data_IF_233977328781
#
_entry.id   IF_233977328781
#
_cell.length_a   1.000
_cell.length_b   1.000
_cell.length_c   1.000
_cell.angle_alpha   90.00
_cell.angle_beta   90.00
_cell.angle_gamma   90.00
#
_symmetry.space_group_name_H-M   'P 1'
#
loop_
_entity.id
_entity.type
_entity.pdbx_description
1 polymer ?
#
# COMPACT_ATOMS: atom_id res chain seq x y z
N UNK A 1 -5.19 -53.43 -45.00
CA UNK A 1 -5.82 -52.42 -44.38
C UNK A 1 -6.01 -52.20 -42.76
N UNK A 2 -5.23 -51.06 -42.82
CA UNK A 2 -4.29 -50.64 -41.38
C UNK A 2 -4.89 -49.67 -40.92
N UNK A 3 -5.62 -49.12 -40.12
CA UNK A 3 -6.45 -47.74 -39.40
C UNK A 3 -5.56 -47.16 -38.80
N UNK A 4 -5.44 -45.72 -39.14
CA UNK A 4 -4.41 -45.30 -38.30
C UNK A 4 -5.19 -44.49 -37.20
N UNK A 5 -5.26 -44.67 -36.06
CA UNK A 5 -5.19 -44.56 -34.82
C UNK A 5 -4.71 -43.18 -34.57
N UNK A 6 -5.39 -41.89 -34.50
CA UNK A 6 -4.79 -40.76 -34.09
C UNK A 6 -5.55 -40.18 -32.66
N UNK A 7 -4.54 -40.24 -31.92
CA UNK A 7 -4.91 -39.69 -30.37
C UNK A 7 -6.12 -38.65 -30.70
N UNK A 8 -6.76 -38.73 -29.57
CA UNK A 8 -7.95 -37.59 -29.52
C UNK A 8 -7.09 -36.40 -28.71
N UNK A 9 -6.99 -35.30 -29.34
CA UNK A 9 -6.63 -34.04 -28.71
C UNK A 9 -7.49 -32.98 -27.46
N UNK A 10 -6.88 -33.03 -26.25
CA UNK A 10 -7.62 -32.70 -25.45
C UNK A 10 -7.04 -31.25 -25.20
N UNK A 11 -8.45 -30.72 -25.33
CA UNK A 11 -9.07 -28.97 -25.13
C UNK A 11 -8.54 -29.19 -23.62
N UNK A 12 -7.66 -28.19 -23.16
CA UNK A 12 -8.43 -27.25 -21.98
C UNK A 12 -9.73 -26.62 -21.80
N UNK A 13 -10.44 -27.18 -20.93
CA UNK A 13 -11.68 -26.76 -20.51
C UNK A 13 -11.22 -25.76 -19.16
N UNK A 14 -11.66 -24.55 -19.97
CA UNK A 14 -11.08 -23.14 -19.03
C UNK A 14 -11.94 -23.39 -17.63
N UNK A 15 -11.73 -23.53 -16.53
CA UNK A 15 -12.92 -23.28 -15.18
C UNK A 15 -13.45 -22.09 -15.21
N UNK A 16 -15.04 -22.54 -15.48
CA UNK A 16 -16.53 -20.99 -15.17
C UNK A 16 -16.24 -20.72 -13.74
N UNK A 17 -15.64 -19.89 -13.52
CA UNK A 17 -15.86 -19.09 -12.53
C UNK A 17 -16.94 -18.43 -12.35
N UNK A 18 -17.77 -19.15 -11.29
CA UNK A 18 -19.17 -18.60 -11.10
C UNK A 18 -19.34 -17.32 -10.41
N UNK A 19 -19.88 -16.61 -11.59
CA UNK A 19 -20.68 -15.22 -11.05
C UNK A 19 -21.46 -15.30 -9.44
N UNK A 20 -21.00 -14.84 -8.82
CA UNK A 20 -21.46 -14.80 -7.67
C UNK A 20 -22.09 -13.41 -7.44
N UNK A 21 -23.39 -13.64 -8.05
CA UNK A 21 -24.28 -12.12 -8.05
C UNK A 21 -25.14 -12.27 -6.38
N UNK A 22 -24.60 -11.83 -5.07
CA UNK A 22 -25.55 -11.10 -4.10
C UNK A 22 -25.46 -9.90 -4.23
N UNK A 23 -26.44 -9.43 -4.38
CA UNK A 23 -27.27 -8.18 -4.30
C UNK A 23 -28.12 -8.19 -2.91
N UNK A 24 -26.79 -8.27 -1.68
CA UNK A 24 -27.41 -7.92 -0.13
C UNK A 24 -27.69 -6.24 0.25
N UNK A 25 -28.71 -5.95 0.70
CA UNK A 25 -29.44 -4.52 0.84
C UNK A 25 -28.73 -4.70 2.17
N UNK A 26 -27.49 -4.78 2.33
CA UNK A 26 -27.05 -4.11 3.77
C UNK A 26 -26.48 -2.60 3.96
N UNK A 27 -27.55 -2.36 5.23
CA UNK A 27 -27.53 -1.04 5.47
C UNK A 27 -26.42 -0.26 4.97
N UNK A 28 -26.03 0.89 4.45
CA UNK A 28 -25.10 2.24 4.42
C UNK A 28 -23.93 2.09 5.59
N UNK A 29 -23.31 0.93 6.37
CA UNK A 29 -22.20 1.46 6.95
C UNK A 29 -21.31 1.73 6.25
N UNK A 30 -20.96 3.26 6.34
CA UNK A 30 -20.31 3.96 4.99
C UNK A 30 -18.47 2.67 5.47
N UNK A 31 -18.42 2.22 4.19
CA UNK A 31 -16.94 1.44 4.19
C UNK A 31 -16.31 2.71 4.88
N UNK A 32 -15.69 2.36 5.53
CA UNK A 32 -14.88 3.26 6.42
C UNK A 32 -13.41 2.71 6.02
N UNK A 33 -12.45 2.47 5.08
CA UNK A 33 -11.28 1.71 4.95
C UNK A 33 -10.71 2.97 3.88
N UNK A 34 -10.17 3.76 4.60
CA UNK A 34 -9.05 4.49 4.07
C UNK A 34 -8.07 4.23 5.06
N UNK A 35 -6.74 4.63 4.32
CA UNK A 35 -5.64 4.68 5.35
C UNK A 35 -5.36 5.55 5.71
N UNK A 36 -5.38 5.60 7.08
CA UNK A 36 -4.88 6.79 7.46
C UNK A 36 -3.87 8.07 6.88
N UNK A 37 -4.74 9.09 7.09
CA UNK A 37 -3.25 9.80 6.02
C UNK A 37 -2.80 10.67 7.16
N UNK A 38 -1.59 11.22 7.08
CA UNK A 38 -0.39 12.01 8.03
C UNK A 38 0.36 13.33 6.54
N UNK A 39 -0.55 14.28 6.56
CA UNK A 39 -0.27 15.42 6.63
C UNK A 39 1.28 16.16 6.87
N UNK A 40 2.09 15.96 6.34
CA UNK A 40 3.36 16.89 6.62
C UNK A 40 3.82 18.51 6.04
N UNK A 41 4.52 19.50 6.69
CA UNK A 41 4.56 20.64 6.37
C UNK A 41 5.43 20.33 4.84
N UNK A 42 5.01 21.13 3.82
CA UNK A 42 6.10 21.17 2.79
C UNK A 42 7.33 21.91 2.87
N UNK A 43 8.02 21.87 3.57
CA UNK A 43 9.11 22.95 4.18
C UNK A 43 10.40 22.11 4.41
N UNK A 44 11.59 22.61 4.09
CA UNK A 44 12.92 22.32 4.52
C UNK A 44 13.08 22.72 5.80
N UNK A 45 13.05 23.69 6.46
CA UNK A 45 13.47 24.20 7.32
C UNK A 45 12.21 23.49 8.95
N UNK A 46 11.22 22.87 8.25
CA UNK A 46 10.62 22.13 8.98
C UNK A 46 11.64 21.06 9.76
N UNK A 47 11.13 20.74 11.02
CA UNK A 47 11.59 19.64 12.08
C UNK A 47 11.85 18.33 11.11
N UNK A 48 10.01 18.28 10.87
CA UNK A 48 9.64 16.80 10.44
C UNK A 48 9.08 17.11 8.81
N UNK A 49 10.17 16.16 8.04
CA UNK A 49 9.44 16.65 6.50
C UNK A 49 9.15 15.17 5.70
N UNK A 50 9.03 15.27 4.26
CA UNK A 50 8.89 14.09 3.67
C UNK A 50 10.69 13.07 3.90
N UNK A 51 11.61 13.78 3.66
CA UNK A 51 12.97 13.34 4.13
C UNK A 51 13.64 12.26 5.22
N UNK A 52 12.63 12.64 6.64
CA UNK A 52 13.03 11.75 7.83
C UNK A 52 11.75 11.21 8.06
N UNK A 53 10.24 11.45 7.73
CA UNK A 53 9.18 10.76 8.28
C UNK A 53 9.20 9.83 8.50
N UNK A 54 9.79 8.91 7.33
CA UNK A 54 9.30 7.43 8.26
C UNK A 54 10.78 7.09 8.99
N UNK A 55 11.88 7.38 9.05
CA UNK A 55 12.57 7.12 10.27
C UNK A 55 12.05 7.91 11.85
N UNK A 56 11.22 8.68 11.85
CA UNK A 56 10.62 9.15 13.15
C UNK A 56 9.51 8.42 13.43
N UNK A 57 8.47 8.41 12.51
CA UNK A 57 7.11 7.89 12.58
C UNK A 57 7.27 6.61 12.59
N UNK A 58 8.32 5.44 12.12
CA UNK A 58 8.01 3.83 12.08
C UNK A 58 8.91 3.63 13.00
N UNK A 59 10.21 3.96 13.63
CA UNK A 59 11.37 4.10 14.05
C UNK A 59 11.21 4.79 15.32
N UNK A 60 10.78 5.61 15.46
CA UNK A 60 11.08 6.76 16.78
C UNK A 60 12.18 7.04 17.12
N UNK A 61 13.11 7.71 15.83
CA UNK A 61 14.23 8.19 15.37
C UNK A 61 14.05 9.12 14.70
N UNK A 62 15.03 10.19 15.73
CA UNK A 62 14.96 11.66 14.94
C UNK A 62 16.62 11.59 13.73
N UNK A 63 15.81 11.66 12.88
CA UNK A 63 17.37 12.16 11.96
C UNK A 63 17.08 13.64 11.25
N UNK A 64 18.05 14.18 11.06
CA UNK A 64 18.24 15.09 10.27
C UNK A 64 17.55 15.37 8.83
N UNK A 65 16.72 16.47 7.95
CA UNK A 65 17.20 16.55 6.56
C UNK A 65 18.60 16.76 6.36
N UNK A 66 19.05 17.25 7.13
CA UNK A 66 20.64 17.66 6.41
C UNK A 66 21.91 16.06 5.80
N UNK A 67 21.40 15.02 6.92
CA UNK A 67 21.82 13.94 7.70
C UNK A 67 21.15 13.01 5.99
N UNK A 68 19.65 13.09 5.62
CA UNK A 68 19.02 12.50 4.80
C UNK A 68 19.65 13.11 3.58
N UNK A 69 19.73 14.17 3.20
CA UNK A 69 20.13 14.61 2.04
C UNK A 69 21.90 14.43 1.67
N UNK A 70 22.90 14.37 2.52
CA UNK A 70 23.98 13.87 2.54
C UNK A 70 23.72 12.11 1.81
N UNK A 71 22.84 11.08 2.82
CA UNK A 71 22.73 9.95 2.25
C UNK A 71 22.52 9.77 0.68
N UNK A 72 22.49 11.40 -0.47
CA UNK A 72 21.39 10.92 -1.08
C UNK A 72 20.08 10.67 -1.00
N UNK A 73 19.13 10.89 -0.25
CA UNK A 73 17.66 10.31 -0.09
C UNK A 73 17.30 11.11 -1.16
N UNK A 74 16.60 10.39 -2.09
CA UNK A 74 15.66 11.21 -2.99
C UNK A 74 14.40 11.75 -2.17
N UNK A 75 14.07 12.89 -2.78
CA UNK A 75 12.98 13.57 -2.13
C UNK A 75 11.69 12.56 -2.83
N UNK A 76 10.78 12.13 -1.56
CA UNK A 76 9.76 11.39 -2.24
C UNK A 76 8.35 12.33 -1.61
N UNK A 77 7.15 12.48 -2.35
CA UNK A 77 6.15 13.43 -2.01
C UNK A 77 4.79 12.40 -1.31
N UNK A 78 4.68 10.99 -1.45
CA UNK A 78 4.23 10.22 -0.70
C UNK A 78 5.22 8.89 0.22
N UNK A 79 4.68 8.51 1.22
CA UNK A 79 5.42 7.49 1.73
C UNK A 79 4.36 6.34 2.66
N UNK A 80 4.28 5.30 2.24
CA UNK A 80 3.72 4.79 3.06
C UNK A 80 4.31 4.11 4.33
N UNK A 81 4.06 4.30 5.99
CA UNK A 81 4.82 3.77 6.46
C UNK A 81 3.80 2.75 7.61
N UNK A 82 4.31 1.83 8.23
CA UNK A 82 3.95 0.50 8.69
C UNK A 82 3.52 0.66 10.50
N UNK A 83 2.67 1.71 10.92
CA UNK A 83 2.78 2.05 12.76
C UNK A 83 2.44 0.60 13.40
N UNK A 84 3.30 -0.24 14.31
CA UNK A 84 3.19 -0.56 15.43
C UNK A 84 2.28 -0.81 16.44
N UNK A 85 0.92 -1.07 16.61
CA UNK A 85 -0.13 -0.50 17.95
C UNK A 85 -0.27 -1.61 18.79
N UNK A 86 -0.50 -1.63 19.66
CA UNK A 86 -0.70 -2.23 20.93
C UNK A 86 -0.94 -3.83 20.66
N UNK A 87 0.04 -4.82 20.96
CA UNK A 87 -0.26 -6.04 21.05
C UNK A 87 0.54 -6.79 19.65
N UNK A 88 1.51 -5.17 18.81
CA UNK A 88 2.16 -6.18 18.27
C UNK A 88 1.93 -6.01 16.21
N UNK A 89 0.72 -5.45 16.38
CA UNK A 89 -0.48 -4.96 15.03
C UNK A 89 0.24 -4.06 14.26
N UNK A 90 0.59 -4.33 12.83
CA UNK A 90 1.19 -2.91 12.23
C UNK A 90 -0.29 -2.30 11.30
N UNK A 91 -0.46 -1.02 11.20
CA UNK A 91 -1.57 -0.83 10.75
C UNK A 91 -1.10 0.54 9.99
N UNK A 92 -0.97 0.15 8.57
CA UNK A 92 -0.32 1.40 7.50
C UNK A 92 -0.98 2.58 7.65
N UNK A 93 -0.13 3.90 7.55
CA UNK A 93 -0.81 4.99 7.18
C UNK A 93 0.09 6.08 5.90
N UNK A 94 -0.26 6.71 5.22
CA UNK A 94 0.01 6.99 4.11
C UNK A 94 0.75 8.85 4.36
N UNK A 95 1.56 8.53 4.39
CA UNK A 95 2.28 10.54 4.57
C UNK A 95 2.40 10.85 3.37
N UNK A 96 1.75 12.32 3.52
CA UNK A 96 1.90 13.29 2.12
C UNK A 96 2.39 14.51 2.83
N UNK A 97 2.95 14.88 1.30
CA UNK A 97 3.54 17.11 2.02
C UNK A 97 2.35 17.17 1.13
N UNK A 98 1.51 17.37 0.35
CA UNK A 98 0.97 17.98 -0.61
C UNK A 98 -0.70 17.27 -0.32
N UNK A 99 -2.03 17.96 0.11
CA UNK A 99 -3.35 17.07 -0.24
C UNK A 99 -3.75 17.06 -1.05
N UNK A 100 -3.45 17.98 -2.27
CA UNK A 100 -3.75 18.37 -3.81
C UNK A 100 -4.12 17.42 -4.77
#
# INVERSE_FOLDING_TARGET
VIEDNKPPTIIPVKPTIPTQVCKGLSSQTKRRSFTPIIIVPNLQSSLINMYNAKDILEDLKFVTTREKKMQNAPRVSETLLMREKDGGVRVPYKVIDNPQ
#
